data_IF_546986423435
#
_entry.id   IF_546986423435
#
_cell.length_a   1.000
_cell.length_b   1.000
_cell.length_c   1.000
_cell.angle_alpha   90.00
_cell.angle_beta   90.00
_cell.angle_gamma   90.00
#
_symmetry.space_group_name_H-M   'P 1'
#
loop_
_entity.id
_entity.type
_entity.pdbx_description
1 polymer ?
#
# COMPACT_ATOMS: atom_id res chain seq x y z
N UNK A 1 6.84 11.12 -23.97
CA UNK A 1 8.31 11.19 -23.66
C UNK A 1 9.04 12.15 -22.66
N UNK A 2 9.22 13.29 -22.99
CA UNK A 2 10.00 14.88 -22.48
C UNK A 2 8.97 15.27 -21.10
N UNK A 3 7.76 15.14 -22.01
CA UNK A 3 6.62 15.43 -20.67
C UNK A 3 6.54 14.79 -19.61
N UNK A 4 6.68 13.79 -20.01
CA UNK A 4 6.37 12.94 -18.38
C UNK A 4 7.46 12.69 -17.93
N UNK A 5 8.71 12.87 -18.70
CA UNK A 5 10.38 12.95 -17.38
C UNK A 5 10.14 14.17 -17.00
N UNK A 6 9.55 15.48 -17.19
CA UNK A 6 9.47 16.61 -16.72
C UNK A 6 8.64 16.55 -15.76
N UNK A 7 7.28 16.23 -15.37
CA UNK A 7 6.56 15.90 -14.24
C UNK A 7 6.91 14.91 -13.09
N UNK A 8 7.80 13.94 -13.54
CA UNK A 8 8.51 12.97 -12.22
C UNK A 8 9.95 13.74 -12.00
N UNK A 9 10.52 14.44 -12.55
CA UNK A 9 11.70 14.99 -11.44
C UNK A 9 11.06 16.44 -10.75
N UNK A 10 9.87 17.04 -10.78
CA UNK A 10 8.69 17.61 -10.28
C UNK A 10 8.55 16.68 -9.02
N UNK A 11 7.95 15.89 -9.57
CA UNK A 11 7.24 15.19 -8.17
C UNK A 11 8.20 14.71 -7.21
N UNK A 12 9.45 14.09 -8.02
CA UNK A 12 10.76 14.15 -7.03
C UNK A 12 11.03 15.02 -6.35
N UNK A 13 11.33 16.43 -6.75
CA UNK A 13 11.93 17.41 -6.39
C UNK A 13 10.88 17.95 -4.99
N UNK A 14 9.24 17.95 -5.60
CA UNK A 14 8.86 18.16 -4.13
C UNK A 14 8.70 17.06 -3.03
N UNK A 15 8.62 15.64 -3.39
CA UNK A 15 8.53 14.73 -2.40
C UNK A 15 9.82 14.75 -1.75
N UNK A 16 11.43 15.17 -1.93
CA UNK A 16 12.77 15.30 -1.39
C UNK A 16 12.03 16.18 -0.60
N UNK A 17 11.22 17.27 -0.77
CA UNK A 17 10.87 18.87 0.07
C UNK A 17 10.56 18.35 1.53
N UNK A 18 9.32 17.53 1.34
CA UNK A 18 8.32 16.92 2.38
C UNK A 18 9.39 16.14 2.92
N UNK A 19 10.19 15.00 2.62
CA UNK A 19 10.77 14.28 3.18
C UNK A 19 11.70 14.55 4.01
N UNK A 20 12.65 16.17 3.63
CA UNK A 20 13.88 16.63 4.24
C UNK A 20 12.71 17.34 5.94
N UNK A 21 11.61 17.35 5.67
CA UNK A 21 10.57 17.83 6.90
C UNK A 21 10.38 17.18 7.65
N UNK A 22 10.70 15.73 7.71
CA UNK A 22 10.12 14.49 8.27
C UNK A 22 9.18 13.80 8.24
N UNK A 23 8.32 14.25 6.75
CA UNK A 23 7.00 13.21 6.41
C UNK A 23 7.47 11.93 5.73
N UNK A 24 7.45 10.98 6.85
CA UNK A 24 7.74 9.49 6.93
C UNK A 24 6.82 8.97 5.42
N UNK A 25 5.85 9.05 5.14
CA UNK A 25 5.33 9.06 3.77
C UNK A 25 6.08 9.50 2.43
N UNK A 26 6.60 10.49 2.94
CA UNK A 26 7.46 11.43 1.78
C UNK A 26 8.87 10.44 1.22
N UNK A 27 9.47 10.21 2.65
CA UNK A 27 10.21 9.62 2.61
C UNK A 27 10.28 8.11 1.90
N UNK A 28 9.41 7.86 2.21
CA UNK A 28 8.97 5.93 1.54
C UNK A 28 9.05 5.83 0.00
N UNK A 29 7.87 7.45 -0.53
CA UNK A 29 7.63 7.43 -1.59
C UNK A 29 8.98 8.06 -2.47
N UNK A 30 10.03 8.40 -1.44
CA UNK A 30 11.13 9.01 -2.29
C UNK A 30 12.12 7.31 -2.85
N UNK A 31 12.00 6.68 -1.53
CA UNK A 31 12.57 5.11 -1.98
C UNK A 31 11.76 4.41 -3.00
N UNK A 32 10.53 4.80 -3.66
CA UNK A 32 9.75 4.05 -4.34
C UNK A 32 10.19 4.83 -5.82
N UNK A 33 10.62 5.63 -5.63
CA UNK A 33 11.27 6.71 -7.19
C UNK A 33 13.06 6.09 -7.28
N UNK A 34 13.55 5.00 -6.28
CA UNK A 34 14.97 4.53 -6.80
C UNK A 34 15.52 5.16 -6.92
N UNK A 35 16.44 4.61 -8.87
CA UNK A 35 17.49 5.53 -9.18
C UNK A 35 17.37 6.63 -10.13
N UNK A 36 15.74 6.98 -10.26
CA UNK A 36 15.14 8.20 -11.12
C UNK A 36 15.49 9.31 -9.27
N UNK A 37 15.53 8.88 -8.62
CA UNK A 37 15.92 9.58 -7.15
C UNK A 37 17.27 9.60 -6.99
N UNK A 38 17.67 9.33 -7.90
CA UNK A 38 19.44 8.62 -7.04
C UNK A 38 19.82 7.66 -5.99
N UNK A 39 18.42 6.54 -5.42
CA UNK A 39 18.65 6.07 -4.52
C UNK A 39 18.73 4.51 -5.26
N UNK A 40 19.62 4.03 -4.48
CA UNK A 40 20.09 2.23 -4.79
C UNK A 40 19.08 1.71 -4.15
N UNK A 41 18.52 -0.03 -4.52
CA UNK A 41 17.56 -0.37 -3.83
C UNK A 41 17.65 -0.79 -2.45
N UNK A 42 19.52 -0.95 -2.30
CA UNK A 42 19.42 -1.13 -1.26
C UNK A 42 19.32 0.07 -0.11
N UNK A 43 19.56 0.83 -0.42
CA UNK A 43 18.83 2.50 0.20
C UNK A 43 17.69 2.62 0.16
N UNK A 44 16.77 1.98 -0.59
CA UNK A 44 15.60 2.40 -0.46
C UNK A 44 15.07 1.40 0.49
N UNK A 45 15.33 -0.01 0.40
CA UNK A 45 15.27 -1.05 0.98
C UNK A 45 15.48 -0.38 3.09
N UNK A 46 16.24 0.33 3.15
CA UNK A 46 16.61 0.96 4.72
C UNK A 46 15.72 1.82 4.74
N UNK A 47 15.24 2.96 3.95
CA UNK A 47 14.42 3.84 4.18
C UNK A 47 13.01 3.26 4.47
N UNK A 48 12.37 2.06 3.50
CA UNK A 48 11.04 1.39 4.15
C UNK A 48 11.34 0.86 5.73
N UNK A 49 12.98 0.24 5.56
CA UNK A 49 13.06 -0.42 6.75
C UNK A 49 12.52 0.59 8.31
N UNK A 50 13.19 1.73 7.95
CA UNK A 50 13.45 2.46 9.13
C UNK A 50 11.77 3.20 9.61
N UNK A 51 11.19 3.68 8.43
CA UNK A 51 9.99 3.91 8.44
C UNK A 51 9.05 3.06 9.02
N UNK A 52 9.24 1.65 8.70
CA UNK A 52 8.16 0.55 9.76
C UNK A 52 8.20 0.72 11.20
N UNK A 53 9.42 1.28 11.43
CA UNK A 53 9.76 1.25 12.65
C UNK A 53 9.38 2.81 13.30
N UNK A 54 9.22 3.55 13.03
CA UNK A 54 8.80 5.12 12.70
C UNK A 54 7.70 5.07 12.47
N UNK A 55 6.40 4.43 11.98
CA UNK A 55 5.13 4.45 12.04
C UNK A 55 4.25 4.94 12.81
N UNK A 56 3.52 5.80 12.66
CA UNK A 56 2.16 5.96 13.84
C UNK A 56 1.26 5.44 13.09
N UNK A 57 0.30 4.54 14.08
CA UNK A 57 -1.01 3.70 13.72
C UNK A 57 -2.04 4.31 12.90
N UNK A 58 -2.28 5.64 13.32
CA UNK A 58 -2.91 6.84 12.71
C UNK A 58 -2.48 7.00 11.69
N UNK A 59 -1.17 7.61 10.85
CA UNK A 59 -0.93 7.94 9.54
C UNK A 59 -1.08 7.02 8.74
N UNK A 60 -2.65 7.30 8.23
CA UNK A 60 -3.42 6.65 7.20
C UNK A 60 -1.98 7.09 5.52
N UNK A 61 -1.32 8.36 5.65
CA UNK A 61 -0.10 8.64 4.35
C UNK A 61 0.87 7.79 4.13
N UNK A 62 1.39 7.39 5.63
CA UNK A 62 2.99 6.60 5.90
C UNK A 62 2.22 5.17 5.71
N UNK A 63 1.11 4.36 6.11
CA UNK A 63 0.43 3.17 6.23
C UNK A 63 0.29 3.45 3.98
N UNK A 64 -0.32 3.80 3.48
CA UNK A 64 -0.44 4.22 2.06
C UNK A 64 1.31 4.09 0.70
N UNK A 65 2.02 4.46 1.86
CA UNK A 65 2.89 4.54 1.00
C UNK A 65 4.14 3.46 1.46
N UNK A 66 4.19 3.04 2.64
CA UNK A 66 4.62 1.72 2.87
C UNK A 66 3.99 0.67 2.50
N UNK A 67 2.58 0.16 1.79
CA UNK A 67 1.86 -0.71 1.25
C UNK A 67 2.69 -0.37 -0.17
N UNK A 68 2.45 0.48 -0.49
CA UNK A 68 2.94 0.71 -1.92
C UNK A 68 4.49 0.60 -2.07
N UNK A 69 4.79 0.56 -1.23
CA UNK A 69 6.47 0.26 -1.21
C UNK A 69 6.72 -1.32 -1.06
N UNK A 70 5.73 -1.79 -0.79
CA UNK A 70 6.18 -3.14 -0.07
C UNK A 70 5.45 -4.40 -1.52
N UNK A 71 4.44 -3.80 -1.93
CA UNK A 71 4.18 -4.12 -3.37
C UNK A 71 5.43 -4.02 -4.56
N UNK A 72 6.03 -2.72 -4.78
CA UNK A 72 7.25 -2.76 -5.32
C UNK A 72 8.42 -3.84 -4.95
N UNK A 73 8.07 -4.62 -3.94
CA UNK A 73 9.10 -5.57 -3.18
C UNK A 73 10.27 -5.27 -2.41
N UNK A 74 10.25 -3.65 -1.79
CA UNK A 74 10.94 -3.14 -0.94
C UNK A 74 11.40 -3.67 0.26
N UNK A 75 12.26 -3.23 1.29
CA UNK A 75 12.42 -3.57 2.25
C UNK A 75 13.18 -5.08 2.50
N UNK A 76 14.17 -4.91 3.44
CA UNK A 76 15.47 -5.61 3.83
C UNK A 76 14.83 -7.31 4.06
N UNK A 77 13.32 -7.30 4.33
CA UNK A 77 12.78 -8.42 5.20
C UNK A 77 12.13 -9.41 3.83
N UNK A 78 12.36 -10.90 4.30
CA UNK A 78 11.97 -11.91 3.87
C UNK A 78 10.76 -12.12 3.28
N UNK A 79 10.20 -12.40 1.58
CA UNK A 79 9.49 -12.05 0.88
C UNK A 79 8.01 -12.28 1.45
N UNK A 80 7.89 -13.59 2.28
CA UNK A 80 6.58 -13.55 2.98
C UNK A 80 6.32 -13.10 4.28
N UNK A 81 7.21 -12.56 4.89
CA UNK A 81 7.40 -10.82 5.62
C UNK A 81 6.72 -10.19 5.46
N UNK A 82 7.34 -9.66 4.29
CA UNK A 82 7.13 -8.18 3.12
C UNK A 82 5.29 -8.27 2.74
N UNK A 83 5.07 -9.67 2.23
CA UNK A 83 3.70 -9.75 1.61
C UNK A 83 2.87 -9.83 3.02
N UNK A 84 3.03 -10.36 4.42
CA UNK A 84 2.17 -9.64 4.92
C UNK A 84 1.98 -8.45 6.11
N UNK A 85 3.27 -7.50 5.70
CA UNK A 85 3.60 -6.26 6.05
C UNK A 85 2.95 -5.28 4.97
N UNK A 86 3.03 -5.75 3.61
CA UNK A 86 2.06 -5.06 2.69
C UNK A 86 0.61 -5.23 2.59
N UNK A 87 -0.36 -6.56 3.06
CA UNK A 87 -1.30 -6.58 3.57
C UNK A 87 -2.10 -5.95 5.16
N UNK A 88 -1.01 -5.91 5.63
CA UNK A 88 -1.21 -4.91 6.77
C UNK A 88 -1.90 -3.62 6.71
N UNK A 89 -0.48 -2.89 5.98
CA UNK A 89 -0.35 -1.40 5.48
C UNK A 89 -1.88 -1.18 4.70
N UNK A 90 -2.34 -1.79 3.82
CA UNK A 90 -3.55 -2.00 3.40
C UNK A 90 -4.78 -2.33 3.80
N UNK A 91 -4.72 -2.90 4.79
CA UNK A 91 -5.93 -2.99 5.96
C UNK A 91 -6.31 -1.39 7.05
N UNK A 92 -4.67 -1.11 6.96
CA UNK A 92 -4.77 0.21 7.84
C UNK A 92 -5.09 1.22 7.48
N UNK A 93 -4.70 1.53 6.27
CA UNK A 93 -4.95 2.77 5.37
C UNK A 93 -6.96 2.56 5.22
N UNK A 94 -7.34 1.12 4.48
CA UNK A 94 -8.59 1.11 4.43
C UNK A 94 -9.52 1.52 5.44
N UNK A 95 -8.69 1.26 7.05
CA UNK A 95 -9.86 1.12 8.52
C UNK A 95 -9.96 2.38 8.66
N UNK A 96 -8.75 3.53 8.21
CA UNK A 96 -8.49 4.67 8.81
C UNK A 96 -9.38 5.76 7.68
N UNK A 97 -9.22 5.64 6.24
CA UNK A 97 -9.83 6.17 5.29
C UNK A 97 -11.17 6.02 4.97
N UNK A 98 -11.18 4.40 5.15
CA UNK A 98 -13.11 4.17 4.62
C UNK A 98 -13.15 4.14 2.96
N UNK A 99 -12.02 4.50 2.75
CA UNK A 99 -11.51 4.37 0.95
C UNK A 99 -12.30 2.79 0.63
N UNK A 100 -13.28 3.19 -0.25
CA UNK A 100 -14.21 2.34 -0.98
C UNK A 100 -13.38 1.35 -1.67
N UNK A 101 -12.32 1.70 -2.69
CA UNK A 101 -11.06 0.73 -3.33
C UNK A 101 -10.36 0.21 -2.56
N UNK A 102 -9.77 0.31 -1.17
CA UNK A 102 -8.95 0.16 -0.59
C UNK A 102 -9.82 -0.70 0.17
N UNK A 103 -10.51 -0.56 0.81
CA UNK A 103 -11.58 -1.33 1.49
C UNK A 103 -11.91 -2.86 0.79
N UNK A 104 -12.32 -2.75 -0.62
CA UNK A 104 -12.50 -3.65 -1.52
C UNK A 104 -11.43 -4.40 -1.86
N UNK A 105 -10.03 -3.66 -1.65
CA UNK A 105 -8.73 -3.90 -2.17
C UNK A 105 -8.15 -5.24 -1.00
N UNK A 106 -8.50 -5.13 0.02
CA UNK A 106 -8.46 -5.88 1.25
C UNK A 106 -9.64 -7.47 1.23
N UNK A 107 -10.76 -6.65 0.65
CA UNK A 107 -11.38 -8.17 0.20
C UNK A 107 -10.84 -9.12 -0.76
N UNK A 108 -10.24 -8.10 -1.71
CA UNK A 108 -10.30 -9.31 -3.15
C UNK A 108 -8.56 -10.07 -2.45
N UNK A 109 -8.07 -9.32 -1.67
CA UNK A 109 -6.51 -10.64 -1.29
C UNK A 109 -6.85 -11.55 -0.83
N UNK A 110 -7.80 -11.54 0.49
CA UNK A 110 -8.23 -12.67 1.27
C UNK A 110 -9.20 -13.38 0.17
N UNK A 111 -9.98 -12.84 -0.62
CA UNK A 111 -10.91 -14.34 -1.50
C UNK A 111 -9.81 -14.85 -2.57
N UNK A 112 -8.84 -14.18 -2.42
CA UNK A 112 -7.97 -14.90 -3.35
C UNK A 112 -6.59 -16.13 -3.03
N UNK A 113 -6.08 -15.51 -1.57
CA UNK A 113 -5.04 -15.31 -1.03
C UNK A 113 -3.98 -15.20 -1.49
N UNK A 114 -4.02 -13.78 -1.58
CA UNK A 114 -2.77 -12.87 -2.41
C UNK A 114 -1.78 -12.04 -1.22
N UNK A 115 -0.70 -11.85 -1.34
CA UNK A 115 0.02 -11.50 -1.21
C UNK A 115 0.21 -11.84 0.51
N UNK A 116 0.85 -12.95 0.51
CA UNK A 116 0.90 -13.54 1.93
C UNK A 116 -0.14 -14.23 2.78
N UNK A 117 -1.44 -13.63 2.69
CA UNK A 117 -2.73 -14.57 3.68
C UNK A 117 -3.24 -15.88 2.63
N UNK A 118 -3.58 -16.60 3.34
CA UNK A 118 -4.42 -17.41 2.99
C UNK A 118 -5.49 -17.12 1.99
N UNK A 119 -6.33 -17.90 1.39
CA UNK A 119 -7.84 -17.49 1.01
C UNK A 119 -8.98 -17.48 2.34
N UNK A 120 -9.72 -16.79 2.51
CA UNK A 120 -10.30 -16.35 3.24
C UNK A 120 -12.07 -16.26 2.60
N UNK A 121 -12.82 -16.65 2.52
CA UNK A 121 -13.97 -16.43 1.78
C UNK A 121 -14.77 -15.50 2.63
N UNK A 122 -14.94 -15.95 3.77
CA UNK A 122 -15.32 -15.70 5.23
C UNK A 122 -14.78 -13.96 5.30
N UNK A 123 -13.71 -13.85 5.42
CA UNK A 123 -13.47 -12.64 5.75
C UNK A 123 -12.97 -11.71 4.23
N UNK A 124 -13.55 -12.50 3.17
CA UNK A 124 -13.50 -11.14 1.79
C UNK A 124 -14.55 -11.03 2.20
N UNK A 125 -15.73 -11.60 2.41
CA UNK A 125 -17.23 -11.15 1.96
C UNK A 125 -17.19 -10.22 3.63
N UNK A 126 -17.00 -10.14 4.66
CA UNK A 126 -16.76 -9.35 5.39
C UNK A 126 -16.22 -7.77 5.08
N UNK A 127 -14.95 -8.04 4.35
CA UNK A 127 -14.89 -6.83 3.86
C UNK A 127 -15.43 -6.16 2.81
N UNK A 128 -15.88 -7.07 1.94
CA UNK A 128 -16.99 -6.65 0.59
C UNK A 128 -17.94 -5.66 1.19
N UNK A 129 -18.86 -6.39 2.19
CA UNK A 129 -19.82 -5.56 2.85
C UNK A 129 -19.35 -4.34 3.09
N UNK A 130 -18.00 -4.63 4.10
CA UNK A 130 -17.56 -2.99 4.62
C UNK A 130 -17.74 -1.98 3.31
N UNK A 131 -17.14 -2.53 1.92
CA UNK A 131 -16.94 -1.52 0.57
C UNK A 131 -18.37 -1.83 0.08
N UNK A 132 -19.31 -2.35 0.21
CA UNK A 132 -20.47 -2.12 -0.35
C UNK A 132 -21.27 -0.95 0.44
N UNK A 133 -21.39 -1.20 1.61
CA UNK A 133 -21.66 -0.27 2.55
C UNK A 133 -21.11 1.36 2.57
N UNK A 134 -19.60 1.26 2.21
CA UNK A 134 -19.11 2.47 1.61
C UNK A 134 -19.22 2.90 -0.20
N UNK A 135 -20.18 2.44 -0.88
CA UNK A 135 -20.44 2.60 -2.24
C UNK A 135 -19.99 1.98 -3.15
N UNK A 136 -18.89 1.21 -2.97
CA UNK A 136 -18.28 0.43 -3.89
C UNK A 136 -18.89 -0.29 -4.92
N UNK A 137 -18.71 0.27 -6.15
CA UNK A 137 -19.87 -0.67 -7.32
C UNK A 137 -19.69 -1.91 -7.68
N UNK A 138 -18.60 -2.65 -7.43
CA UNK A 138 -18.21 -3.67 -7.62
C UNK A 138 -18.50 -5.01 -6.43
N UNK A 139 -18.75 -4.20 -5.26
CA UNK A 139 -18.30 -5.48 -3.56
C UNK A 139 -19.61 -6.10 -4.03
N UNK A 140 -20.89 -5.58 -3.71
CA UNK A 140 -22.21 -6.78 -3.89
C UNK A 140 -22.15 -7.71 -5.37
N UNK A 141 -21.17 -7.13 -6.46
CA UNK A 141 -21.13 -8.56 -7.26
C UNK A 141 -20.21 -9.43 -7.09
N UNK A 142 -18.35 -8.81 -6.23
CA UNK A 142 -17.54 -9.77 -5.75
C UNK A 142 -18.10 -10.75 -4.85
N UNK A 143 -19.10 -10.59 -3.69
CA UNK A 143 -19.78 -10.84 -2.89
C UNK A 143 -20.53 -12.11 -3.53
N UNK A 144 -21.41 -11.86 -4.18
CA UNK A 144 -22.19 -13.23 -4.98
C UNK A 144 -20.78 -14.31 -5.87
N UNK A 145 -19.83 -13.80 -6.41
CA UNK A 145 -18.83 -14.50 -6.89
C UNK A 145 -18.26 -15.70 -5.93
N UNK A 146 -17.86 -14.68 -4.86
CA UNK A 146 -16.79 -15.85 -4.11
C UNK A 146 -17.66 -16.78 -3.09
N UNK A 147 -19.08 -16.37 -2.98
CA UNK A 147 -19.84 -17.41 -2.60
C UNK A 147 -20.62 -18.69 -3.19
N UNK A 148 -20.09 -18.20 -4.54
CA UNK A 148 -20.54 -19.54 -5.67
C UNK A 148 -19.68 -19.99 -6.31
N UNK A 149 -18.29 -20.02 -5.90
CA UNK A 149 -16.76 -20.68 -6.28
C UNK A 149 -16.46 -21.82 -5.51
#
# INVERSE_FOLDING_TARGET
MLLSSGMEDEAIKMTRKAAIRGSLAAQVRLARFGEAAGISHEESDRIVDQAEVEIHEDDATAHWALWGAYDLLLGSCEYEERSRRCLAHLEAFARITGDPQAVFAVGVNYAYGRIGVESSIEQAVDWFYCAAALGHPEAMRAIRKVRNA
#
